data_IF_153788030186
#
_entry.id   IF_153788030186
#
_cell.length_a   1.000
_cell.length_b   1.000
_cell.length_c   1.000
_cell.angle_alpha   90.00
_cell.angle_beta   90.00
_cell.angle_gamma   90.00
#
_symmetry.space_group_name_H-M   'P 1'
#
loop_
_entity.id
_entity.type
_entity.pdbx_description
1 polymer ?
#
# COMPACT_ATOMS: atom_id res chain seq x y z
N UNK A 1 22.13 28.34 -31.25
CA UNK A 1 22.04 28.87 -29.37
C UNK A 1 20.91 27.47 -28.58
N UNK A 2 21.59 26.87 -27.59
CA UNK A 2 21.04 25.74 -26.94
C UNK A 2 20.55 26.18 -26.20
N UNK A 3 19.11 26.47 -25.97
CA UNK A 3 18.24 27.08 -24.46
C UNK A 3 18.64 26.25 -23.76
N UNK A 4 19.73 26.66 -22.58
CA UNK A 4 19.73 26.03 -20.87
C UNK A 4 18.22 26.43 -20.64
N UNK A 5 18.01 25.43 -20.86
CA UNK A 5 16.28 24.96 -19.48
C UNK A 5 16.96 25.16 -18.18
N UNK A 6 16.37 25.73 -17.34
CA UNK A 6 16.36 25.95 -15.88
C UNK A 6 16.69 24.37 -15.10
N UNK A 7 17.02 23.92 -14.42
CA UNK A 7 16.93 22.90 -13.49
C UNK A 7 15.65 22.96 -12.95
N UNK A 8 14.56 22.25 -13.21
CA UNK A 8 13.11 21.89 -12.80
C UNK A 8 13.44 21.88 -10.81
N UNK A 9 12.48 22.22 -10.21
CA UNK A 9 12.55 21.98 -8.63
C UNK A 9 12.17 20.25 -8.38
N UNK A 10 12.97 20.02 -7.81
CA UNK A 10 13.23 18.45 -7.69
C UNK A 10 11.32 18.30 -6.80
N UNK A 11 10.89 19.70 -5.93
CA UNK A 11 9.10 18.88 -5.46
C UNK A 11 8.19 19.28 -6.32
N UNK A 12 8.45 20.05 -7.73
CA UNK A 12 7.50 20.20 -9.11
C UNK A 12 7.47 18.83 -9.46
N UNK A 13 9.08 17.97 -9.63
CA UNK A 13 8.99 17.14 -10.71
C UNK A 13 8.55 15.74 -9.75
N UNK A 14 7.96 16.01 -8.62
CA UNK A 14 8.04 14.99 -7.75
C UNK A 14 6.55 14.83 -7.38
N UNK A 15 6.27 16.24 -7.53
CA UNK A 15 3.99 16.48 -7.28
C UNK A 15 3.72 16.08 -9.11
N UNK A 16 4.47 16.43 -10.38
CA UNK A 16 4.15 16.11 -11.34
C UNK A 16 3.89 14.43 -11.75
N UNK A 17 5.24 13.50 -10.71
CA UNK A 17 4.95 12.34 -11.09
C UNK A 17 3.77 11.55 -10.47
N UNK A 18 3.21 12.26 -9.29
CA UNK A 18 2.34 11.74 -8.64
C UNK A 18 1.05 11.82 -9.21
N UNK A 19 0.75 13.18 -9.83
CA UNK A 19 -0.21 13.50 -10.82
C UNK A 19 -0.46 12.53 -12.06
N UNK A 20 0.39 12.48 -12.72
CA UNK A 20 0.68 11.14 -13.52
C UNK A 20 0.13 10.07 -13.59
N UNK A 21 0.91 9.48 -12.12
CA UNK A 21 0.00 7.85 -11.59
C UNK A 21 -1.00 8.46 -11.41
N UNK A 22 -1.85 9.41 -10.60
CA UNK A 22 -3.08 9.13 -10.10
C UNK A 22 -4.17 9.40 -11.64
N UNK A 23 -3.46 10.05 -12.60
CA UNK A 23 -4.18 10.11 -14.21
C UNK A 23 -4.17 8.69 -15.04
N UNK A 24 -3.01 8.13 -14.69
CA UNK A 24 -3.23 6.77 -15.29
C UNK A 24 -4.00 5.67 -15.03
N UNK A 25 -4.36 6.04 -13.48
CA UNK A 25 -5.44 4.90 -12.59
C UNK A 25 -6.62 5.83 -12.36
N UNK A 26 -7.07 6.87 -13.29
CA UNK A 26 -8.08 7.47 -13.27
C UNK A 26 -8.72 8.26 -11.78
N UNK A 27 -7.55 8.74 -11.15
CA UNK A 27 -7.87 8.78 -9.29
C UNK A 27 -8.18 10.43 -9.60
N UNK A 28 -7.84 11.18 -10.55
CA UNK A 28 -8.40 12.66 -10.31
C UNK A 28 -9.53 13.21 -10.72
N UNK A 29 -10.61 12.34 -11.14
CA UNK A 29 -12.23 12.86 -11.40
C UNK A 29 -12.83 11.94 -9.95
N UNK A 30 -14.37 12.75 -9.91
CA UNK A 30 -14.99 12.47 -9.39
C UNK A 30 -15.60 11.21 -9.24
N UNK A 31 -15.42 10.77 -10.40
CA UNK A 31 -16.08 9.64 -10.83
C UNK A 31 -15.20 8.27 -10.38
N UNK A 32 -15.71 7.22 -10.06
CA UNK A 32 -15.25 5.70 -9.52
C UNK A 32 -14.14 5.25 -10.64
N UNK A 33 -12.63 5.05 -10.23
CA UNK A 33 -11.94 4.59 -11.88
C UNK A 33 -12.91 3.57 -12.54
N UNK A 34 -12.49 3.40 -13.52
CA UNK A 34 -12.77 2.19 -14.85
C UNK A 34 -11.30 1.43 -14.94
N UNK A 35 -11.71 0.08 -14.35
CA UNK A 35 -10.40 -0.75 -14.31
C UNK A 35 -10.10 -1.07 -15.72
N UNK A 36 -11.33 -1.50 -16.88
CA UNK A 36 -11.49 -1.41 -18.34
C UNK A 36 -10.10 -0.55 -18.82
N UNK A 37 -10.23 0.63 -18.63
CA UNK A 37 -9.14 1.86 -19.12
C UNK A 37 -7.88 1.81 -18.39
N UNK A 38 -7.82 1.03 -17.44
CA UNK A 38 -6.47 1.25 -16.62
C UNK A 38 -5.26 0.22 -17.50
N UNK A 39 -4.39 0.91 -18.22
CA UNK A 39 -3.26 0.03 -18.79
C UNK A 39 -2.34 -0.66 -18.28
N UNK A 40 -2.33 -1.69 -17.68
CA UNK A 40 -1.17 -2.54 -16.86
C UNK A 40 0.71 -2.17 -17.14
N UNK A 41 0.42 -1.99 -18.32
CA UNK A 41 1.69 -1.50 -19.49
C UNK A 41 2.16 -0.02 -18.99
N UNK A 42 1.38 0.73 -18.47
CA UNK A 42 2.30 2.59 -18.56
C UNK A 42 1.91 2.37 -16.74
N UNK A 43 1.15 1.43 -16.40
CA UNK A 43 1.63 1.91 -14.17
C UNK A 43 2.72 1.09 -14.30
N UNK A 44 3.03 -0.20 -15.19
CA UNK A 44 4.68 -0.48 -14.67
C UNK A 44 5.46 0.19 -15.67
N UNK A 45 5.59 0.90 -16.54
CA UNK A 45 6.16 1.64 -16.91
C UNK A 45 6.83 2.51 -15.77
N UNK A 46 5.61 3.39 -15.60
CA UNK A 46 5.96 4.33 -14.15
C UNK A 46 6.27 3.99 -12.74
N UNK A 47 6.33 2.76 -12.62
CA UNK A 47 6.66 2.20 -11.26
C UNK A 47 8.42 1.43 -11.43
N UNK A 48 8.39 1.37 -12.60
CA UNK A 48 9.79 0.97 -12.84
C UNK A 48 11.06 2.43 -13.22
N UNK A 49 10.11 3.33 -14.18
CA UNK A 49 10.67 4.51 -13.30
C UNK A 49 10.76 5.19 -12.31
N UNK A 50 10.10 4.39 -11.33
CA UNK A 50 10.48 5.14 -9.85
C UNK A 50 11.24 4.66 -9.37
N UNK A 51 11.15 3.13 -9.70
CA UNK A 51 12.29 2.20 -8.40
C UNK A 51 13.63 2.35 -9.35
N UNK A 52 14.07 3.27 -10.47
CA UNK A 52 15.10 3.46 -10.78
C UNK A 52 15.56 4.67 -10.67
N UNK A 53 14.97 5.59 -9.44
CA UNK A 53 15.24 6.83 -9.02
C UNK A 53 16.10 6.77 -7.47
N UNK A 54 17.18 7.42 -7.03
CA UNK A 54 17.31 7.67 -5.89
C UNK A 54 16.10 7.33 -4.51
N UNK A 55 15.99 6.28 -3.73
CA UNK A 55 15.55 6.09 -2.61
C UNK A 55 14.76 7.44 -2.23
N UNK A 56 15.53 8.51 -1.58
CA UNK A 56 15.14 10.18 -1.70
C UNK A 56 13.87 10.52 -2.68
N UNK A 57 14.31 10.30 -3.60
CA UNK A 57 12.81 10.94 -4.56
C UNK A 57 11.71 9.83 -4.58
N UNK A 58 12.01 8.62 -4.88
CA UNK A 58 11.20 7.32 -5.00
C UNK A 58 10.09 7.98 -3.74
N UNK A 59 10.73 7.79 -2.49
CA UNK A 59 9.95 8.21 -1.08
C UNK A 59 8.96 9.71 -1.07
N UNK A 60 9.46 10.89 -1.91
CA UNK A 60 8.77 12.02 -2.07
C UNK A 60 7.77 12.14 -3.55
N UNK A 61 7.74 11.46 -4.19
CA UNK A 61 7.20 11.01 -5.28
C UNK A 61 5.65 10.45 -4.76
N UNK A 62 6.21 8.83 -4.48
CA UNK A 62 5.31 8.52 -4.08
C UNK A 62 4.61 8.95 -2.71
N UNK A 63 4.78 9.55 -1.53
CA UNK A 63 4.82 10.39 -0.85
C UNK A 63 3.75 11.52 -1.06
N UNK A 64 4.02 11.79 -2.26
CA UNK A 64 2.85 13.29 -3.17
C UNK A 64 1.59 12.30 -3.14
N UNK A 65 2.09 11.26 -3.87
CA UNK A 65 1.09 10.93 -4.31
C UNK A 65 0.21 10.02 -3.33
N UNK A 66 0.08 9.26 -2.60
CA UNK A 66 -0.42 8.93 -1.32
C UNK A 66 -1.20 9.78 -0.56
N UNK A 67 -0.28 11.06 -0.05
CA UNK A 67 -1.01 12.06 0.53
C UNK A 67 -2.04 12.50 0.22
N UNK A 68 -2.54 12.39 -0.90
CA UNK A 68 -3.69 12.99 -1.72
C UNK A 68 -4.27 11.84 -2.24
N UNK A 69 -4.23 10.14 -2.87
CA UNK A 69 -5.18 10.03 -3.56
C UNK A 69 -5.02 8.26 -2.62
N UNK A 70 -4.59 7.76 -1.85
CA UNK A 70 -4.49 6.84 -0.80
C UNK A 70 -5.57 6.27 -0.70
N UNK A 71 -6.37 7.16 -0.14
CA UNK A 71 -8.40 6.58 -0.02
C UNK A 71 -9.02 6.08 -0.98
N UNK A 72 -8.91 6.98 -2.16
CA UNK A 72 -9.46 6.72 -3.16
C UNK A 72 -8.64 5.29 -4.29
N UNK A 73 -7.41 5.29 -4.11
CA UNK A 73 -6.75 4.13 -4.92
C UNK A 73 -7.41 3.00 -3.89
N UNK A 74 -7.72 2.96 -2.40
CA UNK A 74 -8.20 2.53 -1.86
C UNK A 74 -9.71 1.22 -2.04
N UNK A 75 -10.68 2.44 -1.98
CA UNK A 75 -11.50 1.80 -2.74
C UNK A 75 -11.92 1.32 -4.09
N UNK A 76 -10.88 2.15 -4.61
CA UNK A 76 -10.89 1.41 -6.71
C UNK A 76 -10.18 0.02 -6.68
N UNK A 77 -9.34 0.03 -5.42
CA UNK A 77 -8.96 -1.45 -5.14
C UNK A 77 -10.48 -2.69 -4.62
N UNK A 78 -11.18 -1.84 -4.28
CA UNK A 78 -12.28 -2.65 -3.44
C UNK A 78 -13.36 -3.20 -4.16
N UNK A 79 -13.62 -2.24 -5.32
CA UNK A 79 -14.55 -1.68 -6.55
C UNK A 79 -13.93 -3.24 -7.84
N UNK A 80 -12.18 -2.73 -7.36
CA UNK A 80 -12.16 -4.48 -8.40
C UNK A 80 -11.74 -5.61 -8.06
N UNK A 81 -12.42 -6.58 -8.87
CA UNK A 81 -12.59 -7.90 -8.52
C UNK A 81 -10.94 -8.65 -8.91
N UNK A 82 -10.33 -8.40 -9.36
CA UNK A 82 -9.30 -8.61 -10.09
C UNK A 82 -8.13 -8.98 -8.57
N UNK A 83 -7.31 -10.26 -8.93
CA UNK A 83 -6.82 -10.68 -7.85
C UNK A 83 -5.34 -9.68 -8.09
N UNK A 84 -4.80 -9.71 -9.25
CA UNK A 84 -3.90 -8.22 -9.36
C UNK A 84 -4.25 -7.17 -10.51
N UNK A 85 -5.05 -6.24 -9.72
CA UNK A 85 -5.31 -5.00 -9.95
C UNK A 85 -4.00 -3.99 -10.06
N UNK A 86 -3.94 -2.93 -11.19
CA UNK A 86 -3.07 -2.11 -11.18
C UNK A 86 -3.59 -1.14 -10.33
N UNK A 87 -4.39 -1.10 -9.36
CA UNK A 87 -4.34 -0.70 -8.09
C UNK A 87 -3.67 -1.24 -6.89
N UNK A 88 -3.61 -2.90 -6.97
CA UNK A 88 -3.21 -3.55 -6.07
C UNK A 88 -1.55 -3.84 -6.32
N UNK A 89 -1.05 -3.32 -7.60
CA UNK A 89 0.44 -2.99 -7.66
C UNK A 89 0.81 -1.59 -7.09
N UNK A 90 -0.02 -0.87 -7.28
CA UNK A 90 0.54 0.48 -6.44
C UNK A 90 0.49 0.49 -5.54
N UNK A 91 -0.59 0.08 -4.38
CA UNK A 91 -0.70 -0.28 -3.11
C UNK A 91 0.65 -1.40 -2.87
N UNK A 92 0.96 -2.30 -3.24
CA UNK A 92 1.38 -3.45 -3.25
C UNK A 92 3.18 -2.73 -3.11
N UNK A 93 3.44 -2.11 -4.35
CA UNK A 93 4.39 -1.07 -3.95
C UNK A 93 4.73 0.06 -3.05
N UNK A 94 3.85 0.27 -2.76
CA UNK A 94 3.61 1.67 -1.70
C UNK A 94 3.43 1.05 -0.49
N UNK A 95 3.72 -0.04 -0.23
CA UNK A 95 3.45 -0.83 1.30
C UNK A 95 4.57 -0.79 2.38
N UNK A 96 5.55 0.12 1.85
CA UNK A 96 6.87 0.44 2.84
C UNK A 96 6.75 1.69 3.52
N UNK A 97 5.83 2.45 2.34
CA UNK A 97 5.66 4.49 2.84
C UNK A 97 5.04 4.31 4.25
N UNK A 98 5.30 5.27 4.96
CA UNK A 98 4.94 5.70 6.15
C UNK A 98 3.06 6.16 6.34
N UNK A 99 2.79 6.32 4.74
CA UNK A 99 1.13 6.40 4.44
C UNK A 99 0.50 5.21 4.46
N UNK A 100 0.93 4.74 3.57
CA UNK A 100 0.72 3.04 3.48
C UNK A 100 0.38 2.29 5.16
N UNK A 101 1.13 2.33 5.92
CA UNK A 101 1.49 1.40 6.97
C UNK A 101 0.65 2.44 8.39
N UNK A 102 0.44 3.50 7.89
CA UNK A 102 -0.81 4.59 9.07
C UNK A 102 -2.10 3.74 8.40
N UNK A 103 -2.38 3.74 7.41
CA UNK A 103 -3.33 3.53 6.55
C UNK A 103 -4.12 2.57 7.20
N UNK A 104 -3.14 1.32 6.85
CA UNK A 104 -3.62 -0.11 7.35
C UNK A 104 -4.08 0.04 8.63
N UNK A 105 -3.58 0.70 9.71
CA UNK A 105 -4.14 0.65 11.15
C UNK A 105 -5.66 1.11 11.54
N UNK A 106 -6.08 1.99 10.44
CA UNK A 106 -7.82 2.57 10.46
C UNK A 106 -8.67 1.80 10.18
N UNK A 107 -9.68 2.24 10.48
CA UNK A 107 -11.15 1.19 10.51
C UNK A 107 -11.46 1.16 8.82
N UNK A 108 -10.66 2.26 8.26
CA UNK A 108 -11.39 1.87 6.54
C UNK A 108 -10.65 0.72 6.22
N UNK A 109 -9.16 0.55 6.64
CA UNK A 109 -8.59 -0.37 5.91
C UNK A 109 -8.97 -1.84 6.50
N UNK A 110 -9.61 -2.31 7.59
CA UNK A 110 -9.26 -3.44 8.26
C UNK A 110 -9.70 -4.56 7.32
N UNK A 111 -10.17 -4.25 6.37
CA UNK A 111 -10.94 -5.46 5.53
C UNK A 111 -9.78 -5.84 4.58
N UNK A 112 -8.63 -5.41 4.20
CA UNK A 112 -7.42 -5.72 3.24
C UNK A 112 -7.11 -7.07 2.61
N UNK A 113 -6.26 -7.55 4.25
CA UNK A 113 -6.03 -8.80 4.00
C UNK A 113 -7.33 -10.28 3.99
N UNK A 114 -8.62 -9.80 4.61
CA UNK A 114 -9.37 -10.40 3.99
C UNK A 114 -10.22 -10.61 2.94
N UNK A 115 -10.17 -9.52 2.00
CA UNK A 115 -10.51 -9.09 0.94
C UNK A 115 -9.73 -9.73 -0.14
N UNK A 116 -8.47 -9.43 -0.04
CA UNK A 116 -7.53 -10.29 -1.09
C UNK A 116 -7.19 -12.10 -0.64
N UNK A 117 -7.47 -12.14 0.58
CA UNK A 117 -7.52 -13.59 0.50
C UNK A 117 -9.12 -14.19 -0.04
N UNK A 118 -10.13 -13.47 0.03
CA UNK A 118 -11.38 -14.04 -0.42
C UNK A 118 -10.55 -14.07 -2.22
N UNK A 119 -10.15 -12.96 -2.52
CA UNK A 119 -9.95 -13.13 -3.99
C UNK A 119 -9.10 -14.20 -4.43
N UNK A 120 -8.19 -14.11 -3.82
CA UNK A 120 -6.82 -15.51 -3.75
C UNK A 120 -7.57 -16.78 -4.11
N UNK A 121 -8.55 -16.91 -2.82
CA UNK A 121 -9.22 -17.84 -2.79
C UNK A 121 -10.63 -18.16 -3.89
N UNK A 122 -11.22 -17.66 -4.42
CA UNK A 122 -11.99 -17.51 -5.60
C UNK A 122 -11.15 -17.13 -6.89
N UNK A 123 -10.12 -16.66 -6.89
CA UNK A 123 -9.37 -16.94 -8.07
C UNK A 123 -8.60 -18.42 -9.03
N UNK A 124 -9.12 -18.28 -10.37
CA UNK A 124 -8.32 -19.31 -10.87
C UNK A 124 -7.44 -19.24 -12.22
N UNK A 125 -6.58 -19.55 -12.61
CA UNK A 125 -5.64 -18.90 -13.27
C UNK A 125 -6.22 -19.25 -14.57
N UNK A 126 -6.33 -18.32 -15.60
CA UNK A 126 -6.82 -18.66 -16.68
C UNK A 126 -6.18 -20.14 -17.32
N UNK A 127 -6.98 -20.83 -18.17
CA UNK A 127 -6.75 -22.02 -19.25
C UNK A 127 -5.90 -21.77 -20.05
N UNK A 128 -5.88 -20.45 -20.93
CA UNK A 128 -5.38 -20.01 -21.85
C UNK A 128 -4.55 -18.85 -21.75
N UNK A 129 -3.39 -18.66 -22.13
CA UNK A 129 -2.91 -17.52 -21.45
C UNK A 129 -1.19 -17.55 -21.65
N UNK A 130 -0.19 -16.76 -21.57
CA UNK A 130 1.00 -16.61 -21.72
C UNK A 130 1.64 -17.39 -19.86
N UNK A 131 2.27 -18.44 -20.04
CA UNK A 131 1.89 -18.99 -18.66
C UNK A 131 3.24 -17.88 -17.93
N UNK A 132 3.81 -17.11 -18.35
CA UNK A 132 4.80 -16.62 -17.49
C UNK A 132 4.35 -15.53 -16.98
N UNK A 133 3.34 -14.68 -17.80
CA UNK A 133 2.21 -13.83 -17.19
C UNK A 133 1.38 -14.47 -15.66
N UNK A 134 1.23 -15.71 -16.47
CA UNK A 134 0.70 -16.09 -15.16
C UNK A 134 0.90 -16.42 -13.69
N UNK A 135 2.18 -16.85 -13.75
CA UNK A 135 3.52 -16.92 -12.61
C UNK A 135 3.25 -15.79 -12.28
N UNK A 136 3.95 -14.65 -13.21
CA UNK A 136 4.29 -13.30 -12.26
C UNK A 136 2.51 -12.65 -11.83
N UNK A 137 1.46 -12.91 -12.16
CA UNK A 137 0.22 -13.07 -11.41
C UNK A 137 0.02 -13.51 -10.30
N UNK A 138 0.57 -15.13 -9.95
CA UNK A 138 0.34 -15.58 -9.06
C UNK A 138 1.61 -15.05 -7.88
N UNK A 139 2.69 -14.55 -8.04
CA UNK A 139 3.77 -14.01 -7.50
C UNK A 139 3.55 -12.84 -6.86
N UNK A 140 3.31 -11.48 -7.77
CA UNK A 140 2.55 -10.51 -6.78
C UNK A 140 1.56 -10.27 -6.23
N UNK A 141 0.39 -10.85 -6.96
CA UNK A 141 -1.11 -11.38 -5.52
C UNK A 141 -0.60 -11.94 -4.12
N UNK A 142 0.41 -13.25 -4.46
CA UNK A 142 0.83 -13.58 -3.23
C UNK A 142 1.52 -12.58 -2.68
N UNK A 143 2.78 -11.90 -3.31
CA UNK A 143 3.43 -10.83 -2.18
C UNK A 143 2.39 -9.99 -1.78
N UNK A 144 1.38 -9.24 -2.30
CA UNK A 144 0.72 -8.98 -1.75
C UNK A 144 0.04 -9.07 -0.39
N UNK A 145 -0.42 -10.19 -0.79
CA UNK A 145 -1.35 -10.83 0.46
C UNK A 145 -0.16 -10.89 1.26
N UNK A 146 0.87 -11.58 1.48
CA UNK A 146 2.05 -11.60 2.47
C UNK A 146 2.19 -10.28 3.15
N UNK A 147 2.14 -8.99 2.61
CA UNK A 147 2.19 -7.86 3.00
C UNK A 147 1.32 -7.32 3.79
N UNK A 148 0.09 -7.93 3.31
CA UNK A 148 -1.53 -7.32 4.01
C UNK A 148 -1.74 -8.17 5.39
N UNK A 149 -0.73 -9.49 5.27
CA UNK A 149 -0.77 -10.34 6.50
C UNK A 149 0.29 -10.55 7.64
N UNK A 150 1.00 -9.37 7.06
CA UNK A 150 2.09 -8.63 7.67
C UNK A 150 1.14 -7.85 8.90
N UNK A 151 0.99 -6.88 8.28
CA UNK A 151 0.19 -5.57 8.66
C UNK A 151 -0.86 -6.32 9.89
N UNK A 152 -1.88 -7.06 9.01
CA UNK A 152 -2.96 -7.32 9.51
C UNK A 152 -3.17 -8.82 10.51
N UNK A 153 -2.46 -9.56 10.28
CA UNK A 153 -2.90 -10.91 11.04
C UNK A 153 -3.73 -11.34 10.32
N UNK A 154 -3.57 -13.02 10.60
CA UNK A 154 -4.48 -14.10 10.20
C UNK A 154 -5.83 -14.14 11.04
N UNK A 155 -6.15 -13.42 12.11
CA UNK A 155 -6.94 -13.85 13.30
C UNK A 155 -8.54 -13.51 12.83
N UNK A 156 -8.33 -12.14 11.60
CA UNK A 156 -9.76 -11.67 11.27
C UNK A 156 -9.87 -11.82 9.72
N UNK A 157 -9.18 -13.18 9.66
CA UNK A 157 -9.66 -14.02 8.03
C UNK A 157 -11.15 -15.14 8.22
N UNK A 158 -12.00 -15.09 6.96
CA UNK A 158 -12.80 -16.21 6.94
C UNK A 158 -12.27 -17.43 6.68
N UNK A 159 -12.00 -18.59 7.89
CA UNK A 159 -12.02 -19.61 7.91
C UNK A 159 -12.00 -20.50 6.57
N UNK A 160 -13.60 -20.41 5.80
CA UNK A 160 -13.91 -20.87 4.49
C UNK A 160 -12.49 -20.20 3.27
N UNK A 161 -12.73 -18.88 3.36
CA UNK A 161 -11.87 -18.14 2.26
C UNK A 161 -10.57 -19.02 2.51
N UNK A 162 -9.93 -19.27 3.79
CA UNK A 162 -8.49 -19.72 3.96
C UNK A 162 -8.44 -21.37 3.61
N UNK A 163 -9.37 -21.95 3.99
CA UNK A 163 -9.54 -23.57 3.42
C UNK A 163 -9.36 -23.75 2.09
N UNK A 164 -10.04 -22.96 1.15
CA UNK A 164 -10.03 -23.02 -0.46
C UNK A 164 -8.56 -22.65 -0.81
N UNK A 165 -7.94 -21.23 -0.68
CA UNK A 165 -6.42 -20.77 -0.37
C UNK A 165 -5.52 -21.65 -0.06
N UNK A 166 -5.57 -22.42 0.89
CA UNK A 166 -4.18 -22.83 1.17
C UNK A 166 -3.96 -24.82 -0.08
N UNK A 167 -5.09 -25.34 -0.59
CA UNK A 167 -4.78 -26.10 -1.27
C UNK A 167 -4.37 -25.17 -2.46
N UNK A 168 -4.35 -24.28 -3.25
CA UNK A 168 -3.85 -23.19 -4.44
C UNK A 168 -2.58 -23.11 -3.55
N UNK A 169 -2.11 -22.42 -3.21
CA UNK A 169 -0.93 -22.10 -2.65
C UNK A 169 0.19 -23.35 -2.58
N UNK A 170 -0.52 -24.11 -2.14
CA UNK A 170 0.26 -25.43 -1.92
C UNK A 170 0.63 -25.71 -3.42
N UNK A 171 -0.39 -25.89 -4.24
CA UNK A 171 -0.14 -26.27 -5.93
C UNK A 171 1.10 -25.05 -6.51
N UNK A 172 0.86 -24.05 -6.13
CA UNK A 172 1.24 -22.76 -6.58
C UNK A 172 2.91 -22.78 -6.04
N UNK A 173 3.64 -23.24 -4.76
CA UNK A 173 4.94 -23.56 -4.45
C UNK A 173 5.37 -24.83 -5.05
N UNK A 174 4.68 -25.83 -5.27
CA UNK A 174 5.36 -26.76 -6.28
C UNK A 174 5.23 -26.59 -7.90
N UNK A 175 4.14 -26.41 -8.17
CA UNK A 175 4.42 -25.82 -9.51
C UNK A 175 5.50 -24.60 -10.15
N UNK A 176 5.66 -23.91 -9.16
CA UNK A 176 6.92 -22.60 -9.43
C UNK A 176 8.22 -22.69 -8.89
N UNK A 177 8.75 -24.13 -8.38
CA UNK A 177 9.56 -24.34 -7.58
C UNK A 177 10.71 -23.08 -8.38
N UNK A 178 11.45 -22.49 -7.33
CA UNK A 178 12.71 -21.93 -7.46
C UNK A 178 12.57 -20.64 -8.29
N UNK A 179 11.62 -20.43 -8.15
CA UNK A 179 10.28 -18.66 -8.40
C UNK A 179 10.18 -18.04 -7.16
N UNK A 180 9.82 -16.95 -8.31
CA UNK A 180 9.24 -15.93 -7.19
C UNK A 180 7.83 -16.71 -6.59
N UNK A 181 7.16 -16.72 -7.61
CA UNK A 181 5.65 -17.29 -7.46
C UNK A 181 5.67 -18.21 -6.48
N UNK A 182 6.40 -19.17 -6.17
CA UNK A 182 6.35 -20.27 -5.32
C UNK A 182 7.19 -19.90 -3.57
N UNK A 183 8.17 -19.06 -3.82
CA UNK A 183 8.61 -18.22 -2.48
C UNK A 183 7.51 -17.24 -2.06
N UNK A 184 6.78 -16.67 -2.90
CA UNK A 184 5.62 -16.10 -2.11
C UNK A 184 4.56 -16.77 -1.77
N UNK A 185 4.20 -17.20 -3.00
CA UNK A 185 3.00 -18.27 -2.41
C UNK A 185 3.19 -19.21 -0.94
N UNK A 186 4.47 -19.55 -0.82
CA UNK A 186 5.07 -20.45 0.10
C UNK A 186 4.75 -19.40 1.96
N UNK A 187 5.40 -18.14 1.73
CA UNK A 187 4.98 -17.14 2.61
C UNK A 187 3.60 -17.16 3.12
N UNK A 188 2.54 -17.21 2.05
CA UNK A 188 1.61 -17.16 2.46
C UNK A 188 0.89 -18.15 2.88
N UNK A 189 1.29 -19.11 2.48
CA UNK A 189 0.75 -20.60 2.89
C UNK A 189 1.37 -20.56 4.29
N UNK A 190 2.55 -20.67 4.45
CA UNK A 190 3.10 -20.71 6.46
C UNK A 190 2.28 -20.10 7.38
N UNK A 191 2.14 -18.93 6.66
CA UNK A 191 1.58 -17.38 7.21
C UNK A 191 0.07 -17.95 7.86
N UNK A 192 -0.49 -18.62 7.30
CA UNK A 192 -1.97 -19.19 7.04
C UNK A 192 -2.32 -20.57 7.84
N UNK A 193 -1.06 -21.61 7.52
CA UNK A 193 -0.90 -22.67 8.71
C UNK A 193 -0.89 -22.37 10.02
N UNK A 194 -0.30 -21.16 10.32
CA UNK A 194 0.20 -20.58 11.74
C UNK A 194 1.55 -20.93 11.85
N UNK A 195 2.23 -21.43 10.97
CA UNK A 195 3.83 -21.88 10.76
C UNK A 195 4.39 -20.60 12.27
N UNK A 196 5.04 -21.74 13.81
CA UNK A 196 6.02 -20.33 14.25
C UNK A 196 7.20 -19.62 14.01
N UNK A 197 7.74 -20.50 13.22
CA UNK A 197 8.70 -19.71 12.65
C UNK A 197 8.13 -18.71 11.63
N UNK A 198 7.46 -18.48 11.01
CA UNK A 198 6.87 -17.84 9.83
C UNK A 198 6.07 -16.53 10.59
N UNK A 199 5.52 -16.63 11.71
CA UNK A 199 4.82 -15.89 12.81
C UNK A 199 6.12 -14.87 13.34
N UNK A 200 7.23 -15.82 14.24
CA UNK A 200 8.12 -14.56 14.10
C UNK A 200 8.92 -13.72 13.52
N UNK A 201 9.04 -14.32 12.47
CA UNK A 201 9.49 -13.14 10.93
C UNK A 201 8.54 -12.53 10.73
N UNK A 202 6.96 -12.74 10.58
CA UNK A 202 6.28 -11.91 10.61
C UNK A 202 6.38 -10.61 11.46
N UNK A 203 5.85 -10.91 12.77
CA UNK A 203 6.11 -10.19 14.25
C UNK A 203 7.39 -9.30 13.88
N UNK A 204 8.82 -9.71 13.61
CA UNK A 204 9.46 -8.81 13.33
C UNK A 204 9.92 -7.71 12.21
N UNK A 205 9.18 -8.13 11.23
CA UNK A 205 9.09 -7.48 9.83
C UNK A 205 8.06 -6.33 10.14
N UNK A 206 6.67 -6.40 10.78
CA UNK A 206 6.31 -5.69 11.55
C UNK A 206 6.39 -5.07 12.36
N UNK A 207 7.29 -5.04 13.09
CA UNK A 207 8.38 -4.39 14.11
C UNK A 207 8.66 -3.15 13.27
N UNK A 208 9.87 -3.76 12.51
CA UNK A 208 10.52 -3.14 11.39
C UNK A 208 10.12 -2.08 10.60
N UNK A 209 9.11 -2.48 9.67
CA UNK A 209 7.81 -1.56 9.14
C UNK A 209 7.39 -0.50 10.10
N UNK A 210 6.92 -0.79 11.07
CA UNK A 210 6.06 -0.09 12.16
C UNK A 210 7.87 1.16 12.62
N UNK A 211 9.06 0.72 12.92
CA UNK A 211 9.83 1.48 13.58
C UNK A 211 9.50 3.37 12.37
N UNK A 212 9.66 3.55 11.42
CA UNK A 212 9.38 4.53 10.77
C UNK A 212 8.67 5.34 11.66
N UNK A 213 7.43 5.07 12.00
CA UNK A 213 6.44 5.60 12.41
C UNK A 213 6.84 6.27 13.55
N UNK A 214 7.86 5.82 14.70
CA UNK A 214 8.07 6.33 15.87
C UNK A 214 9.60 6.78 15.52
N UNK A 215 10.39 6.95 14.36
CA UNK A 215 11.30 7.90 14.42
C UNK A 215 11.39 9.39 13.28
N UNK A 216 12.72 10.12 13.71
CA UNK A 216 12.12 11.41 13.21
C UNK A 216 12.54 11.14 11.59
N UNK A 217 11.69 12.15 10.85
CA UNK A 217 11.14 12.40 10.02
C UNK A 217 12.20 12.59 8.99
N UNK A 218 13.28 13.40 9.71
CA UNK A 218 14.76 14.09 8.61
C UNK A 218 15.40 13.12 8.59
N UNK A 219 15.82 13.12 7.12
CA UNK A 219 17.18 12.47 6.70
C UNK A 219 18.51 12.29 7.85
N UNK A 220 19.07 11.45 7.79
CA UNK A 220 19.71 11.51 8.74
C UNK A 220 19.80 11.72 10.39
N UNK A 221 18.55 11.95 10.47
CA UNK A 221 18.16 11.68 11.87
C UNK A 221 17.74 10.65 12.66
N UNK A 222 18.98 10.11 13.99
CA UNK A 222 18.35 8.90 14.56
C UNK A 222 17.23 8.64 15.68
N UNK A 223 16.96 10.32 15.96
CA UNK A 223 16.16 10.31 17.24
C UNK A 223 14.74 9.43 17.11
N UNK A 224 14.32 8.58 17.63
CA UNK A 224 13.52 7.80 17.67
C UNK A 224 12.30 8.18 18.91
N UNK A 225 11.30 8.01 18.99
CA UNK A 225 10.38 7.77 20.42
C UNK A 225 10.32 6.89 21.86
N UNK A 226 11.45 6.10 21.27
CA UNK A 226 11.70 4.59 22.30
C UNK A 226 12.49 5.13 22.98
N UNK A 227 13.95 5.99 22.66
CA UNK A 227 15.08 5.90 23.01
C UNK A 227 14.92 6.92 24.12
N UNK A 228 14.30 7.78 24.60
CA UNK A 228 14.19 9.18 25.37
C UNK A 228 13.12 9.39 26.07
N UNK A 229 11.62 8.98 25.79
CA UNK A 229 10.36 9.24 26.56
C UNK A 229 9.90 10.66 26.06
N UNK A 230 10.99 11.53 25.17
CA UNK A 230 10.78 13.06 24.67
C UNK A 230 9.71 12.32 23.27
N UNK A 231 8.46 12.90 23.55
CA UNK A 231 7.52 12.86 22.26
C UNK A 231 8.01 13.53 21.17
N UNK A 232 7.66 12.69 20.09
CA UNK A 232 8.52 13.51 19.09
C UNK A 232 7.02 13.76 18.39
N UNK A 233 6.92 15.23 17.82
CA UNK A 233 5.82 16.10 17.85
C UNK A 233 5.60 15.57 16.37
N UNK A 234 4.52 15.25 16.19
CA UNK A 234 3.66 14.69 15.11
C UNK A 234 3.30 16.05 13.95
N UNK A 235 3.45 15.98 12.74
CA UNK A 235 3.14 17.13 11.95
C UNK A 235 1.63 17.42 12.05
N UNK A 236 1.16 17.95 12.67
CA UNK A 236 0.10 18.66 12.64
C UNK A 236 -1.07 18.94 11.41
N UNK A 237 -0.32 18.66 10.26
CA UNK A 237 -0.76 18.78 9.08
C UNK A 237 -1.30 17.28 8.40
N UNK A 238 -0.21 16.38 8.08
CA UNK A 238 -0.36 15.27 7.28
C UNK A 238 -0.69 14.04 8.54
N UNK A 239 -0.28 14.11 10.11
CA UNK A 239 -0.18 13.17 11.14
C UNK A 239 0.77 12.39 10.29
N UNK A 240 1.53 11.90 9.84
CA UNK A 240 1.96 11.13 9.64
C UNK A 240 3.16 10.83 9.82
N UNK A 241 3.84 11.79 9.38
CA UNK A 241 5.48 11.96 10.10
C UNK A 241 5.47 12.92 11.31
N UNK A 242 6.59 12.38 11.96
CA UNK A 242 7.23 12.75 13.71
C UNK A 242 8.32 13.63 13.31
N UNK A 243 8.56 14.73 14.34
CA UNK A 243 9.71 15.13 14.28
C UNK A 243 10.26 15.54 15.96
N UNK A 244 12.06 15.65 15.81
CA UNK A 244 12.65 15.55 17.15
C UNK A 244 12.46 17.18 17.81
N UNK A 245 12.19 18.27 16.58
CA UNK A 245 11.92 19.83 16.95
C UNK A 245 11.32 20.29 15.62
N UNK A 246 11.08 21.75 16.47
CA UNK A 246 10.27 22.35 15.57
C UNK A 246 10.26 23.08 14.84
N UNK A 247 11.92 23.36 13.94
CA UNK A 247 12.46 23.46 12.96
C UNK A 247 12.65 23.16 12.03
N UNK A 248 12.86 21.47 12.28
CA UNK A 248 12.74 20.11 11.66
C UNK A 248 11.33 19.97 11.22
N UNK A 249 10.24 20.52 11.82
CA UNK A 249 8.71 20.30 11.26
C UNK A 249 8.57 21.83 10.38
N UNK A 250 9.08 22.79 10.71
CA UNK A 250 9.09 23.92 9.61
C UNK A 250 9.24 23.29 8.65
N UNK A 251 10.34 22.82 7.97
CA UNK A 251 11.26 22.37 6.92
C UNK A 251 10.16 21.55 6.20
N UNK A 252 9.80 20.66 6.67
CA UNK A 252 9.09 19.58 5.95
C UNK A 252 7.62 20.31 5.85
N UNK A 253 6.79 21.03 6.56
CA UNK A 253 5.73 21.96 6.18
C UNK A 253 5.58 22.87 4.92
N UNK A 254 6.72 23.10 4.45
CA UNK A 254 7.19 23.53 3.35
C UNK A 254 7.34 23.22 1.98
N UNK A 255 7.10 21.64 2.07
CA UNK A 255 7.06 20.69 1.22
C UNK A 255 6.13 20.02 0.42
N UNK A 256 4.81 20.06 1.30
CA UNK A 256 3.53 19.39 1.00
C UNK A 256 2.47 20.68 0.44
N UNK A 257 2.16 20.72 -0.33
CA UNK A 257 1.17 21.27 -1.02
C UNK A 257 -0.24 21.31 -0.19
N UNK A 258 -0.90 22.86 -0.38
CA UNK A 258 -2.36 23.12 0.82
C UNK A 258 -3.04 22.31 -0.25
N UNK A 259 -2.87 21.86 -1.22
CA UNK A 259 -4.30 20.71 -1.88
C UNK A 259 -3.79 18.96 -1.43
N UNK A 260 -3.07 18.44 -1.18
CA UNK A 260 -3.01 17.39 -0.37
C UNK A 260 -3.47 17.10 0.69
N UNK A 261 -3.02 18.82 1.44
CA UNK A 261 -3.75 18.59 2.99
C UNK A 261 -5.23 18.20 3.27
N UNK A 262 -5.87 18.96 2.57
CA UNK A 262 -7.33 18.68 2.56
C UNK A 262 -7.67 17.42 2.04
N UNK A 263 -7.37 16.58 1.32
CA UNK A 263 -7.51 15.13 0.96
C UNK A 263 -7.49 14.34 2.20
N UNK A 264 -6.12 14.58 2.40
CA UNK A 264 -5.70 13.79 3.76
C UNK A 264 -6.49 13.78 4.86
N UNK A 265 -6.76 14.95 5.78
CA UNK A 265 -7.66 14.99 6.47
C UNK A 265 -9.34 14.73 5.86
N UNK A 266 -9.72 15.20 5.09
CA UNK A 266 -10.95 14.70 4.92
C UNK A 266 -11.08 13.24 4.33
N UNK A 267 -9.94 12.59 3.75
CA UNK A 267 -10.29 10.72 3.59
C UNK A 267 -10.05 10.21 4.90
N UNK A 268 -9.42 11.11 6.10
CA UNK A 268 -9.21 10.35 7.52
C UNK A 268 -10.44 10.37 8.02
N UNK A 269 -11.57 11.69 7.67
CA UNK A 269 -12.46 12.20 8.75
C UNK A 269 -13.57 11.66 8.25
N UNK A 270 -13.77 11.14 6.59
CA UNK A 270 -14.90 10.93 6.13
C UNK A 270 -15.26 9.36 6.02
N UNK A 271 -14.08 8.66 6.42
CA UNK A 271 -14.13 7.07 7.02
C UNK A 271 -14.44 7.12 8.67
N UNK A 272 -14.75 7.98 9.24
CA UNK A 272 -14.86 8.21 10.85
C UNK A 272 -16.78 7.99 10.84
N UNK A 273 -17.32 9.10 9.64
CA UNK A 273 -18.63 9.15 10.14
C UNK A 273 -19.69 8.03 8.75
N UNK A 274 -19.01 7.28 8.21
CA UNK A 274 -19.68 6.69 6.97
C UNK A 274 -20.44 5.19 7.87
N UNK A 275 -19.82 4.55 8.80
CA UNK A 275 -20.94 3.41 9.55
C UNK A 275 -21.30 3.83 10.68
N UNK A 276 -22.34 4.45 10.53
CA UNK A 276 -24.41 4.17 11.21
C UNK A 276 -24.98 3.00 10.50
N UNK A 277 -24.81 1.94 10.45
CA UNK A 277 -25.47 0.59 10.16
C UNK A 277 -26.94 0.75 10.97
N UNK A 278 -27.90 1.19 10.32
CA UNK A 278 -29.21 1.72 10.76
C UNK A 278 -29.18 0.34 11.06
N UNK A 279 -29.54 -0.70 12.10
CA UNK A 279 -29.87 -2.13 12.78
C UNK A 279 -32.12 -1.50 12.48
N UNK A 280 -32.36 -1.98 11.25
CA UNK A 280 -33.60 -1.93 11.04
C UNK A 280 -34.34 -3.23 12.36
N UNK A 281 -35.25 -2.41 13.26
CA UNK A 281 -35.60 -3.58 14.14
C UNK A 281 -36.35 -4.76 13.19
N UNK A 282 -35.94 -5.82 13.90
CA UNK A 282 -36.43 -7.16 13.44
C UNK A 282 -37.97 -6.94 14.52
N UNK A 283 -39.25 -6.80 13.80
CA UNK A 283 -40.74 -7.00 14.76
C UNK A 283 -41.19 -8.88 14.27
N UNK A 284 -41.21 -9.28 14.89
CA UNK A 284 -41.96 -10.57 14.54
C UNK A 284 -43.51 -10.50 14.29
#
# INVERSE_FOLDING_TARGET
MASMQKPVDPNEKSKLYGERLANVLDLTGDAAPDPSKIYKLHINILLDTLHRQADSEQLRSLGAFLSVYLPKLYQAWLDCDELRSAFAEVLNFASDSLYFIRFTKLSPAETFARTQIKRLANWNPPTTGDPEQIEDDVGGACQFTSTLLVYQGTSRLDPADVALALPKLQRWRLKYRGRFAAETSDRVYLALKGDPIHEAMTRMMKQKLGESLYACGKQGCTKSAKDNGDDLKQCGRCKSVRYCSEATRRKHGKRISQSALHACIKGLSLGAAGNSFKTEPNSA
#
